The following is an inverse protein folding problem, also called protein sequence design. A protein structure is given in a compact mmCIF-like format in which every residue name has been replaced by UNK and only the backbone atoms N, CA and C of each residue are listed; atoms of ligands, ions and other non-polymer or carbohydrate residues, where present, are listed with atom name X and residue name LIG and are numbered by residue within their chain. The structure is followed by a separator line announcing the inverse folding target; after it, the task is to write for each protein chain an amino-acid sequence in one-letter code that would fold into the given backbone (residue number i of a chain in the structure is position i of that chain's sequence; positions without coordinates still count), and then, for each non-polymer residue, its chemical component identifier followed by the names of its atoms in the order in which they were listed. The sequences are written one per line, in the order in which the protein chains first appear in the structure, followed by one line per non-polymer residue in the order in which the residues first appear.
data_IF_323622107354
#
_entry.id   IF_323622107354
#
_cell.length_a   1.000
_cell.length_b   1.000
_cell.length_c   1.000
_cell.angle_alpha   90.00
_cell.angle_beta   90.00
_cell.angle_gamma   90.00
#
_symmetry.space_group_name_H-M   'P 1'
#
loop_
_entity.id
_entity.type
_entity.pdbx_description
1 polymer ?
#
# COMPACT_ATOMS: atom_id res chain seq x y z
N UNK A 1 11.71 -5.17 -23.37
CA UNK A 1 10.69 -5.58 -23.20
C UNK A 1 10.48 -6.66 -22.54
N UNK A 2 10.78 -7.73 -22.89
CA UNK A 2 10.93 -8.81 -22.00
C UNK A 2 11.59 -9.09 -20.81
N UNK A 3 12.43 -8.92 -20.17
CA UNK A 3 12.62 -8.34 -18.73
C UNK A 3 11.94 -7.84 -17.68
N UNK A 4 11.69 -7.00 -18.38
CA UNK A 4 10.54 -5.86 -17.53
C UNK A 4 8.87 -6.71 -17.48
N UNK A 5 9.00 -7.22 -18.67
CA UNK A 5 7.50 -8.35 -18.53
C UNK A 5 7.82 -9.07 -17.46
N UNK A 6 9.13 -10.12 -17.51
CA UNK A 6 9.45 -11.40 -16.73
C UNK A 6 9.25 -10.47 -15.45
N UNK A 7 9.91 -9.26 -15.06
CA UNK A 7 9.82 -9.07 -13.67
C UNK A 7 8.47 -8.76 -12.80
N UNK A 8 7.54 -8.40 -14.66
CA UNK A 8 6.22 -7.99 -13.64
C UNK A 8 5.49 -9.45 -13.35
N UNK A 9 5.73 -9.97 -14.37
CA UNK A 9 5.30 -11.51 -14.30
C UNK A 9 5.53 -12.39 -12.87
N UNK A 10 6.67 -11.94 -12.51
CA UNK A 10 7.86 -12.59 -11.07
C UNK A 10 6.44 -12.05 -10.29
N UNK A 11 6.71 -10.76 -10.11
CA UNK A 11 6.08 -10.11 -8.74
C UNK A 11 4.48 -9.55 -8.27
N UNK A 12 4.00 -10.04 -9.93
CA UNK A 12 2.13 -9.65 -10.17
C UNK A 12 1.51 -10.92 -11.07
N UNK A 13 1.91 -12.12 -10.93
CA UNK A 13 1.57 -13.23 -11.48
C UNK A 13 -0.14 -12.89 -12.51
N UNK A 14 -0.68 -12.05 -11.90
CA UNK A 14 -1.78 -11.64 -12.91
C UNK A 14 -1.64 -10.87 -13.84
N UNK A 15 -0.37 -10.48 -14.07
CA UNK A 15 0.02 -9.73 -15.60
C UNK A 15 0.58 -10.85 -16.89
N UNK A 16 0.78 -12.09 -16.63
CA UNK A 16 0.74 -13.04 -16.86
C UNK A 16 -0.44 -13.10 -18.69
N UNK A 17 -0.98 -12.63 -17.91
CA UNK A 17 -2.32 -13.17 -19.15
C UNK A 17 -2.78 -11.68 -20.07
N UNK A 18 -1.50 -10.53 -19.89
CA UNK A 18 -1.40 -9.77 -20.75
C UNK A 18 -0.02 -9.24 -21.56
N UNK A 19 0.58 -10.98 -21.57
CA UNK A 19 2.25 -10.69 -21.81
C UNK A 19 2.16 -10.47 -23.19
N UNK A 20 1.07 -10.62 -24.35
CA UNK A 20 0.84 -11.05 -25.63
C UNK A 20 0.12 -9.98 -25.95
N UNK A 21 -0.34 -8.82 -25.06
CA UNK A 21 -0.85 -8.00 -25.49
C UNK A 21 -0.99 -6.51 -26.06
N UNK A 22 -1.15 -6.55 -27.13
CA UNK A 22 -0.20 -4.99 -27.73
C UNK A 22 -0.49 -3.98 -26.75
N UNK A 23 -1.09 -3.55 -26.23
CA UNK A 23 -1.70 -2.60 -25.23
C UNK A 23 -0.52 -2.56 -24.19
N UNK A 24 -0.59 -3.71 -23.25
CA UNK A 24 0.55 -3.83 -22.20
C UNK A 24 1.89 -3.83 -22.84
N UNK A 25 2.31 -4.59 -24.30
CA UNK A 25 3.93 -4.42 -24.96
C UNK A 25 4.00 -2.62 -25.12
N UNK A 26 3.13 -2.18 -25.64
CA UNK A 26 3.29 -0.32 -26.06
C UNK A 26 3.53 -0.05 -24.60
N UNK A 27 3.01 -0.16 -23.28
CA UNK A 27 2.90 0.82 -22.42
C UNK A 27 4.38 0.04 -21.62
N UNK A 28 5.31 -1.14 -21.59
CA UNK A 28 6.44 -1.27 -21.71
C UNK A 28 7.52 -1.04 -22.18
N UNK A 29 6.58 -0.71 -23.49
CA UNK A 29 8.10 -0.11 -24.36
C UNK A 29 8.39 1.36 -24.05
N UNK A 30 7.06 2.19 -23.52
CA UNK A 30 7.10 3.54 -22.86
C UNK A 30 7.94 3.85 -22.11
N UNK A 31 8.05 2.70 -20.69
CA UNK A 31 8.31 2.72 -20.06
C UNK A 31 10.08 2.61 -19.85
N UNK A 32 10.32 1.37 -20.57
CA UNK A 32 11.42 1.33 -20.80
C UNK A 32 12.65 2.60 -21.73
N UNK A 33 11.43 3.12 -22.38
CA UNK A 33 12.05 4.82 -23.08
C UNK A 33 12.56 5.12 -21.79
N UNK A 34 11.60 5.69 -21.20
CA UNK A 34 11.74 6.76 -19.56
C UNK A 34 12.59 6.38 -19.27
N UNK A 35 12.92 4.66 -18.83
CA UNK A 35 14.27 4.16 -17.81
C UNK A 35 15.32 4.90 -18.35
N UNK A 36 15.43 4.39 -20.15
CA UNK A 36 16.69 4.76 -20.77
C UNK A 36 17.41 6.20 -21.09
N UNK A 37 16.01 7.34 -21.21
CA UNK A 37 16.15 8.84 -21.20
C UNK A 37 16.32 9.08 -19.47
N UNK A 38 16.39 8.38 -18.69
CA UNK A 38 16.74 8.43 -16.93
C UNK A 38 17.85 8.86 -16.83
N UNK A 39 18.10 7.17 -16.99
CA UNK A 39 20.04 6.23 -16.61
C UNK A 39 20.69 7.40 -18.06
N UNK A 40 20.50 7.70 -18.72
CA UNK A 40 21.58 8.64 -19.80
C UNK A 40 21.39 10.36 -18.59
N UNK A 41 20.53 10.51 -18.04
CA UNK A 41 20.41 11.74 -17.77
C UNK A 41 21.31 11.94 -15.92
N UNK A 42 21.53 10.80 -15.31
CA UNK A 42 22.05 9.98 -14.14
C UNK A 42 23.30 10.28 -14.12
N UNK A 43 23.75 11.06 -13.10
CA UNK A 43 24.74 11.70 -12.22
C UNK A 43 25.39 10.97 -11.92
N UNK A 44 27.09 10.68 -11.91
CA UNK A 44 27.64 9.31 -10.67
C UNK A 44 27.03 9.28 -9.54
N UNK A 45 26.08 10.56 -8.69
CA UNK A 45 26.18 10.32 -7.46
C UNK A 45 24.52 9.62 -7.46
N UNK A 46 23.69 9.87 -8.21
CA UNK A 46 22.61 8.87 -8.45
C UNK A 46 23.07 7.42 -8.87
N UNK A 47 24.30 7.30 -9.26
CA UNK A 47 24.08 5.90 -9.50
C UNK A 47 25.04 4.99 -8.58
N UNK A 48 26.05 6.19 -8.04
CA UNK A 48 26.55 5.25 -6.83
C UNK A 48 25.45 4.95 -5.47
N UNK A 49 24.36 6.26 -5.42
CA UNK A 49 22.93 6.11 -4.18
C UNK A 49 22.24 4.48 -5.02
N UNK A 50 22.01 4.72 -6.01
CA UNK A 50 21.49 3.17 -6.79
C UNK A 50 22.14 1.99 -6.38
N UNK A 51 23.65 1.77 -6.47
CA UNK A 51 24.37 0.51 -6.17
C UNK A 51 23.77 0.43 -4.87
N UNK A 52 24.03 1.67 -4.20
CA UNK A 52 23.97 0.91 -2.75
C UNK A 52 22.24 0.18 -2.07
N UNK A 53 21.63 1.32 -2.94
CA UNK A 53 20.09 1.07 -2.53
C UNK A 53 19.31 -0.19 -3.48
N UNK A 54 19.62 -0.48 -4.34
CA UNK A 54 19.47 -1.71 -4.93
C UNK A 54 20.22 -3.20 -4.47
N UNK A 55 21.35 -2.64 -4.12
CA UNK A 55 21.79 -4.05 -3.08
C UNK A 55 21.10 -4.18 -2.03
N UNK A 56 20.46 -3.01 -1.03
CA UNK A 56 19.91 -3.87 -0.06
C UNK A 56 18.71 -4.30 -0.34
N UNK A 57 17.97 -3.71 -1.39
CA UNK A 57 16.79 -4.08 -2.23
C UNK A 57 16.66 -5.64 -2.32
N UNK A 58 17.73 -5.89 -2.76
CA UNK A 58 17.93 -7.21 -3.58
C UNK A 58 18.23 -8.15 -2.89
N UNK A 59 18.92 -7.98 -1.15
CA UNK A 59 18.63 -8.88 -0.44
C UNK A 59 17.11 -9.39 0.01
N UNK A 60 16.34 -8.67 0.24
CA UNK A 60 14.98 -8.84 0.48
C UNK A 60 14.41 -9.81 -0.89
N UNK A 61 14.59 -9.07 -1.67
CA UNK A 61 14.17 -9.73 -3.13
C UNK A 61 14.46 -10.72 -3.60
N UNK A 62 16.07 -11.42 -3.20
CA UNK A 62 16.01 -12.61 -2.98
C UNK A 62 15.25 -13.80 -1.44
N UNK A 63 15.36 -13.24 -1.04
CA UNK A 63 14.02 -13.56 0.08
C UNK A 63 12.84 -14.16 -0.14
N UNK A 64 12.43 -13.32 -0.64
CA UNK A 64 10.56 -13.06 -1.38
C UNK A 64 11.11 -14.42 -2.28
N UNK A 65 11.70 -14.14 -3.32
CA UNK A 65 11.82 -15.45 -4.57
C UNK A 65 12.16 -17.31 -4.22
N UNK A 66 12.49 -16.86 -3.19
CA UNK A 66 13.18 -18.27 -2.44
C UNK A 66 12.13 -19.17 -1.45
N UNK A 67 11.70 -17.81 -1.58
CA UNK A 67 9.95 -18.46 -0.58
C UNK A 67 9.04 -18.84 -1.73
N UNK A 68 9.26 -18.60 -3.08
CA UNK A 68 8.03 -18.75 -4.33
C UNK A 68 7.96 -20.51 -4.56
N UNK A 69 6.97 -20.67 -5.09
CA UNK A 69 6.93 -21.85 -5.56
C UNK A 69 8.05 -22.72 -6.45
N UNK A 70 9.21 -23.62 -5.78
CA UNK A 70 10.15 -23.92 -6.32
C UNK A 70 11.32 -22.80 -6.50
N UNK A 71 11.53 -22.11 -5.53
CA UNK A 71 12.40 -20.99 -5.24
C UNK A 71 12.69 -20.07 -6.40
N UNK A 72 13.70 -19.31 -6.29
CA UNK A 72 14.35 -18.27 -6.91
C UNK A 72 14.38 -18.73 -8.14
N UNK A 73 15.51 -20.20 -8.50
CA UNK A 73 16.37 -20.69 -9.35
C UNK A 73 15.09 -20.99 -10.76
N UNK A 74 14.13 -21.54 -10.10
CA UNK A 74 13.01 -21.97 -10.95
C UNK A 74 12.11 -20.78 -11.59
N UNK A 75 11.85 -19.53 -10.56
CA UNK A 75 11.17 -19.19 -10.72
C UNK A 75 11.47 -17.70 -11.78
N UNK A 76 13.18 -17.71 -12.07
CA UNK A 76 14.03 -16.65 -12.45
C UNK A 76 14.01 -17.43 -14.06
N UNK A 77 14.41 -18.73 -14.18
CA UNK A 77 14.29 -19.70 -15.42
C UNK A 77 12.77 -19.50 -16.15
N UNK A 78 11.89 -19.70 -15.33
CA UNK A 78 10.75 -20.12 -15.89
C UNK A 78 10.07 -18.68 -16.94
N UNK A 79 10.54 -16.92 -16.10
CA UNK A 79 10.33 -16.25 -17.19
C UNK A 79 11.88 -15.61 -17.71
N UNK A 80 12.64 -16.45 -18.02
CA UNK A 80 14.24 -16.74 -19.07
C UNK A 80 14.94 -15.08 -18.56
N UNK A 81 14.80 -14.67 -17.05
CA UNK A 81 15.58 -13.84 -16.51
C UNK A 81 17.00 -14.59 -15.72
N UNK A 82 17.58 -13.73 -15.33
CA UNK A 82 19.02 -13.64 -14.08
C UNK A 82 19.25 -12.73 -13.12
N UNK A 83 18.94 -12.73 -11.73
CA UNK A 83 19.21 -11.88 -10.90
C UNK A 83 19.71 -10.18 -11.25
N UNK A 84 20.84 -10.76 -11.87
CA UNK A 84 20.91 -9.52 -12.42
C UNK A 84 20.19 -8.53 -13.11
N UNK A 85 19.28 -9.14 -14.24
CA UNK A 85 18.13 -8.23 -15.04
C UNK A 85 17.40 -7.52 -14.21
N UNK A 86 16.63 -7.80 -12.61
CA UNK A 86 16.34 -7.73 -11.69
C UNK A 86 16.70 -6.08 -11.01
N UNK A 87 18.27 -6.65 -10.96
CA UNK A 87 19.15 -5.59 -10.03
C UNK A 87 18.93 -4.41 -11.41
N UNK A 88 19.71 -4.93 -12.23
CA UNK A 88 19.35 -3.28 -13.58
C UNK A 88 18.10 -2.85 -13.99
N UNK A 89 16.90 -3.62 -13.77
CA UNK A 89 15.68 -2.72 -13.58
C UNK A 89 16.10 -2.26 -12.44
N UNK A 90 16.52 -2.22 -11.47
CA UNK A 90 15.71 -1.65 -10.20
C UNK A 90 16.53 -0.15 -10.06
N UNK A 91 17.71 -0.36 -10.45
CA UNK A 91 18.74 0.47 -10.84
C UNK A 91 18.50 1.58 -11.95
N UNK A 92 17.55 1.24 -13.14
CA UNK A 92 16.86 1.63 -13.78
C UNK A 92 15.89 2.63 -13.11
N UNK A 93 14.67 2.11 -12.56
CA UNK A 93 13.55 2.19 -12.12
C UNK A 93 14.30 3.35 -10.88
N UNK A 94 14.96 3.42 -9.82
CA UNK A 94 16.05 4.29 -9.03
C UNK A 94 16.90 5.82 -10.14
N UNK A 95 17.21 5.36 -11.24
CA UNK A 95 17.47 6.11 -11.93
C UNK A 95 15.97 7.71 -12.12
N UNK A 96 15.45 6.53 -12.95
CA UNK A 96 13.86 7.43 -12.97
C UNK A 96 13.22 7.97 -11.93
N UNK A 97 13.12 7.83 -10.99
CA UNK A 97 12.71 8.06 -9.14
C UNK A 97 13.57 9.81 -8.92
N UNK A 98 14.96 9.66 -9.44
CA UNK A 98 16.02 10.28 -8.74
C UNK A 98 15.72 11.37 -9.96
N UNK A 99 15.49 11.45 -11.27
CA UNK A 99 15.65 12.39 -11.75
C UNK A 99 14.07 13.35 -12.04
N UNK A 100 13.55 12.03 -11.63
CA UNK A 100 11.65 13.28 -11.70
C UNK A 100 11.44 13.22 -10.00
N UNK A 101 11.96 13.49 -9.03
CA UNK A 101 12.13 13.78 -7.72
C UNK A 101 13.20 14.80 -8.11
N UNK A 102 13.61 15.54 -8.87
CA UNK A 102 14.88 16.71 -8.57
C UNK A 102 14.01 17.70 -9.27
N UNK A 103 12.78 17.34 -10.30
CA UNK A 103 11.44 18.05 -10.94
C UNK A 103 10.82 18.68 -10.02
N UNK A 104 10.77 18.20 -8.76
CA UNK A 104 9.49 18.07 -7.61
C UNK A 104 10.08 19.99 -6.81
N UNK A 105 9.71 20.56 -7.09
CA UNK A 105 9.89 21.96 -6.32
C UNK A 105 9.34 21.60 -4.54
N UNK A 106 9.63 22.85 -4.17
CA UNK A 106 9.35 22.82 -2.53
C UNK A 106 7.64 23.00 -2.67
N UNK A 107 7.16 24.02 -3.41
CA UNK A 107 6.38 24.48 -3.73
C UNK A 107 4.75 23.89 -4.32
N UNK A 108 5.15 23.25 -5.14
CA UNK A 108 4.60 22.18 -5.76
C UNK A 108 4.24 20.83 -4.29
N UNK A 109 5.30 20.63 -3.41
CA UNK A 109 4.89 19.38 -2.63
C UNK A 109 4.01 20.46 -0.85
N UNK A 110 4.43 21.79 -1.17
CA UNK A 110 3.42 22.39 -0.05
C UNK A 110 1.90 22.77 -0.37
N UNK A 111 2.12 23.06 -2.05
CA UNK A 111 0.56 23.03 -2.31
C UNK A 111 -0.10 21.84 -2.05
N UNK A 112 0.19 21.10 -2.83
CA UNK A 112 -0.18 19.62 -2.25
C UNK A 112 -0.33 19.28 -1.32
N UNK A 113 0.13 19.25 0.03
CA UNK A 113 0.36 19.25 1.41
C UNK A 113 -1.23 20.06 1.58
N UNK A 114 -2.02 21.29 1.52
CA UNK A 114 -2.07 21.99 1.23
C UNK A 114 -3.66 21.55 0.62
N UNK A 115 -3.87 21.24 -0.41
CA UNK A 115 -4.80 21.01 -1.69
C UNK A 115 -5.41 19.58 -0.67
N UNK A 116 -4.67 18.96 -0.56
CA UNK A 116 -4.96 17.23 0.08
C UNK A 116 -5.80 17.56 1.17
N UNK A 117 -5.52 18.13 2.42
CA UNK A 117 -6.16 18.95 3.45
C UNK A 117 -7.31 19.94 3.11
N UNK A 118 -7.09 20.38 2.44
CA UNK A 118 -8.85 21.20 1.70
C UNK A 118 -9.28 19.90 1.21
N UNK A 119 -8.94 18.72 0.40
CA UNK A 119 -10.04 17.72 0.20
C UNK A 119 -10.61 16.77 1.26
N UNK A 120 -9.73 16.23 2.34
CA UNK A 120 -9.72 15.36 2.64
C UNK A 120 -9.22 16.24 4.46
N UNK A 121 -9.88 16.78 4.86
CA UNK A 121 -9.52 17.04 6.38
C UNK A 121 -8.66 16.30 7.18
N UNK A 122 -8.68 14.74 6.93
CA UNK A 122 -8.12 14.21 8.04
C UNK A 122 -6.68 13.25 7.31
N UNK A 123 -6.37 13.94 5.56
CA UNK A 123 -5.55 13.43 4.96
C UNK A 123 -4.15 13.01 5.82
N UNK A 124 -3.59 13.74 6.90
CA UNK A 124 -2.61 13.44 7.47
C UNK A 124 -2.92 13.12 9.17
N UNK A 125 -4.21 12.78 9.47
CA UNK A 125 -4.34 12.09 10.93
C UNK A 125 -3.56 10.99 11.01
N UNK A 126 -2.99 10.71 11.90
CA UNK A 126 -2.10 9.33 12.73
C UNK A 126 -3.37 9.04 13.85
N UNK A 127 -3.77 8.17 13.95
CA UNK A 127 -4.42 7.71 15.20
C UNK A 127 -4.32 6.68 15.89
N UNK A 128 -4.19 6.05 17.42
CA UNK A 128 -3.90 4.69 18.21
C UNK A 128 -5.41 4.52 18.60
N UNK A 129 -6.34 3.62 17.95
CA UNK A 129 -7.55 3.56 17.89
C UNK A 129 -7.52 1.65 18.74
N UNK A 130 -7.87 1.84 20.19
CA UNK A 130 -8.44 0.45 20.43
C UNK A 130 -10.17 0.10 20.14
N UNK A 131 -10.33 -0.82 19.88
CA UNK A 131 -11.78 -1.31 19.98
C UNK A 131 -12.03 -2.79 20.25
N UNK A 132 -13.06 -3.09 20.85
CA UNK A 132 -13.53 -4.36 20.76
C UNK A 132 -14.72 -4.73 20.64
N UNK A 133 -14.38 -5.82 19.32
CA UNK A 133 -15.62 -5.97 18.56
C UNK A 133 -16.42 -7.10 18.79
N UNK A 134 -17.44 -6.97 19.56
CA UNK A 134 -18.89 -7.80 20.05
C UNK A 134 -19.51 -8.45 18.74
N UNK A 135 -18.95 -9.58 17.79
CA UNK A 135 -19.06 -9.85 16.22
C UNK A 135 -20.58 -10.78 16.45
N UNK A 136 -21.43 -10.26 14.96
CA UNK A 136 -22.33 -11.68 15.14
C UNK A 136 -21.79 -12.90 14.12
N UNK A 137 -20.75 -12.80 13.49
CA UNK A 137 -20.38 -14.18 12.41
C UNK A 137 -19.10 -14.72 13.06
N UNK A 138 -18.70 -15.49 13.25
CA UNK A 138 -16.59 -16.06 13.41
C UNK A 138 -16.12 -16.09 11.49
N UNK A 139 -14.96 -16.26 11.60
CA UNK A 139 -14.19 -15.95 10.78
C UNK A 139 -14.48 -17.14 9.67
N UNK A 140 -14.98 -18.02 10.30
CA UNK A 140 -15.87 -18.69 8.95
C UNK A 140 -17.75 -18.41 8.69
N UNK A 141 -17.73 -17.52 9.27
CA UNK A 141 -19.10 -16.99 8.66
C UNK A 141 -20.22 -17.42 9.49
N UNK A 142 -19.97 -18.17 10.87
CA UNK A 142 -20.99 -19.03 11.09
C UNK A 142 -21.62 -18.55 12.78
N UNK A 143 -22.77 -17.98 12.26
CA UNK A 143 -23.62 -17.03 13.40
C UNK A 143 -23.37 -17.32 14.94
N UNK A 144 -22.44 -15.95 15.76
CA UNK A 144 -22.15 -16.48 16.93
C UNK A 144 -23.11 -15.91 17.92
N UNK A 145 -24.25 -14.98 17.32
CA UNK A 145 -25.16 -14.30 17.89
C UNK A 145 -26.12 -13.44 17.13
N UNK A 146 -27.02 -13.19 17.78
CA UNK A 146 -27.86 -11.73 16.53
C UNK A 146 -27.81 -10.48 17.20
N UNK A 147 -28.42 -9.58 16.62
CA UNK A 147 -28.16 -7.87 16.67
C UNK A 147 -28.48 -7.73 18.18
N UNK A 148 -29.93 -8.23 19.05
CA UNK A 148 -29.77 -7.76 20.34
C UNK A 148 -28.80 -8.44 21.14
N UNK A 149 -28.09 -9.48 21.67
CA UNK A 149 -27.33 -9.90 21.96
C UNK A 149 -26.22 -9.64 21.90
N UNK A 150 -25.33 -9.12 20.97
CA UNK A 150 -24.37 -8.53 20.34
C UNK A 150 -24.27 -7.27 20.94
N UNK A 151 -25.89 -6.73 20.73
CA UNK A 151 -25.64 -4.78 21.10
C UNK A 151 -26.14 -4.89 23.02
N UNK A 152 -26.54 -5.89 23.52
CA UNK A 152 -26.40 -6.39 24.92
C UNK A 152 -25.20 -6.45 25.10
N UNK A 153 -24.56 -7.27 25.49
CA UNK A 153 -23.07 -8.02 25.76
C UNK A 153 -22.03 -6.27 25.15
N UNK A 154 -22.29 -5.73 23.88
CA UNK A 154 -21.87 -4.63 24.12
C UNK A 154 -21.49 -3.41 24.92
N UNK A 155 -22.66 -2.89 25.39
CA UNK A 155 -23.32 -1.88 26.54
C UNK A 155 -22.91 -2.74 28.12
N UNK A 156 -22.63 -4.20 28.17
CA UNK A 156 -21.91 -4.53 29.21
C UNK A 156 -20.95 -4.04 29.48
N UNK A 157 -19.71 -4.59 28.39
CA UNK A 157 -18.43 -3.68 28.23
C UNK A 157 -18.07 -2.87 28.34
N UNK A 158 -18.63 -1.76 27.38
CA UNK A 158 -18.92 -0.04 28.35
C UNK A 158 -19.20 -0.11 29.49
N UNK A 159 -20.64 -0.55 29.79
CA UNK A 159 -20.59 -0.34 31.35
C UNK A 159 -19.40 -1.12 32.49
N UNK A 160 -18.64 -1.70 31.64
CA UNK A 160 -16.99 -2.30 32.58
C UNK A 160 -16.20 -1.15 32.22
N UNK A 161 -15.98 -0.80 31.38
CA UNK A 161 -14.74 0.36 30.78
C UNK A 161 -15.09 1.47 31.44
N UNK A 162 -16.33 2.01 31.69
CA UNK A 162 -17.03 3.60 32.33
C UNK A 162 -16.57 3.20 33.47
N UNK A 163 -16.78 1.85 34.44
CA UNK A 163 -16.29 1.73 35.88
C UNK A 163 -14.46 1.59 36.06
N UNK A 164 -13.60 2.04 34.90
CA UNK A 164 -12.42 1.82 35.05
C UNK A 164 -11.81 0.22 35.07
N UNK A 165 -12.51 -0.86 34.09
CA UNK A 165 -11.95 -2.05 33.61
C UNK A 165 -10.77 -1.98 32.76
N UNK A 166 -9.95 -2.39 32.86
CA UNK A 166 -8.87 -2.43 31.60
C UNK A 166 -8.97 -2.89 30.29
N UNK A 167 -9.30 -1.86 29.30
CA UNK A 167 -9.08 -1.65 27.77
C UNK A 167 -8.63 -3.44 27.01
N UNK A 168 -7.79 -3.46 27.25
CA UNK A 168 -7.06 -4.94 26.60
C UNK A 168 -7.65 -5.95 27.28
N UNK A 169 -7.33 -5.90 28.59
CA UNK A 169 -8.27 -7.23 29.33
C UNK A 169 -9.30 -7.24 28.79
N UNK A 170 -10.27 -6.71 28.68
CA UNK A 170 -11.85 -6.56 28.08
C UNK A 170 -11.44 -7.16 26.84
N UNK A 171 -10.60 -6.51 25.72
CA UNK A 171 -10.72 -6.95 24.76
C UNK A 171 -10.13 -8.28 24.19
N UNK A 172 -9.16 -8.82 24.96
CA UNK A 172 -9.19 -10.27 25.35
C UNK A 172 -10.12 -11.57 25.41
N UNK A 173 -11.29 -10.82 26.49
CA UNK A 173 -12.04 -11.72 27.35
C UNK A 173 -13.52 -11.06 26.06
N UNK A 174 -13.59 -10.21 25.75
CA UNK A 174 -15.11 -10.08 24.92
C UNK A 174 -14.39 -9.98 23.03
N UNK A 175 -13.65 -9.48 22.69
CA UNK A 175 -13.62 -9.41 21.71
C UNK A 175 -13.82 -10.54 20.75
N UNK A 176 -13.99 -10.85 19.53
CA UNK A 176 -14.06 -11.39 18.46
C UNK A 176 -13.52 -11.13 17.29
N UNK A 177 -12.80 -10.24 17.26
CA UNK A 177 -11.64 -9.49 16.08
C UNK A 177 -11.00 -10.17 16.41
N UNK A 178 -10.18 -11.35 15.42
CA UNK A 178 -8.91 -11.84 15.74
C UNK A 178 -7.40 -10.52 15.10
N UNK A 179 -7.94 -9.80 14.76
CA UNK A 179 -6.66 -9.55 13.98
C UNK A 179 -6.52 -8.05 15.08
N UNK A 180 -7.21 -7.77 15.89
CA UNK A 180 -6.79 -7.01 17.65
C UNK A 180 -6.70 -7.59 18.69
N UNK A 181 -7.73 -8.61 18.99
CA UNK A 181 -8.07 -8.91 20.48
C UNK A 181 -6.62 -9.41 20.98
N UNK A 182 -6.07 -10.34 20.34
CA UNK A 182 -4.68 -10.45 21.57
C UNK A 182 -3.66 -9.48 22.16
N UNK A 183 -3.55 -8.55 21.16
CA UNK A 183 -2.90 -7.06 20.81
C UNK A 183 -3.58 -6.52 21.87
N UNK A 184 -4.60 -6.55 22.47
CA UNK A 184 -5.94 -5.76 23.29
C UNK A 184 -6.46 -4.89 22.89
N UNK A 185 -6.75 -5.53 21.67
CA UNK A 185 -7.62 -4.62 20.49
C UNK A 185 -7.24 -3.31 20.09
N UNK A 186 -6.29 -3.07 19.98
CA UNK A 186 -5.12 -2.12 19.36
C UNK A 186 -5.04 -2.04 17.73
N UNK A 187 -5.04 -1.19 17.06
CA UNK A 187 -4.40 -0.64 16.32
C UNK A 187 -3.36 0.78 16.27
N UNK A 188 -2.37 0.29 16.35
CA UNK A 188 -1.29 1.93 16.21
C UNK A 188 -1.21 2.43 15.27
N UNK A 189 -0.64 3.62 15.45
CA UNK A 189 -0.36 4.88 14.31
C UNK A 189 -1.30 4.22 12.95
N UNK A 190 -2.40 4.57 13.02
CA UNK A 190 -3.45 3.89 12.01
C UNK A 190 -3.22 5.22 10.90
N UNK A 191 -2.53 5.25 9.91
CA UNK A 191 -2.86 6.86 8.85
C UNK A 191 -3.69 6.51 8.10
N UNK A 192 -3.90 8.14 7.11
CA UNK A 192 -5.71 7.87 6.47
C UNK A 192 -5.67 6.73 5.97
N UNK A 193 -4.25 5.93 5.10
CA UNK A 193 -4.60 4.90 4.28
C UNK A 193 -5.20 3.79 4.53
N UNK A 194 -4.58 3.48 5.72
CA UNK A 194 -5.22 2.43 6.53
C UNK A 194 -6.71 2.74 7.15
N UNK A 195 -7.24 4.02 7.47
CA UNK A 195 -8.52 4.24 8.17
C UNK A 195 -9.14 3.79 6.41
N UNK A 196 -8.89 4.21 5.70
CA UNK A 196 -9.55 3.84 4.56
C UNK A 196 -9.92 1.94 4.20
N UNK A 197 -9.38 1.38 4.85
CA UNK A 197 -9.56 -0.18 4.74
C UNK A 197 -10.77 -0.34 5.62
N UNK A 198 -10.78 0.34 6.89
CA UNK A 198 -11.98 -0.01 7.71
C UNK A 198 -13.37 0.67 7.18
N UNK A 199 -14.58 -0.10 7.74
CA UNK A 199 -16.43 0.13 6.91
C UNK A 199 -16.14 1.81 7.57
N UNK A 200 -16.83 2.15 6.48
CA UNK A 200 -17.46 3.90 7.03
C UNK A 200 -17.95 3.88 8.58
N UNK A 201 -19.02 3.43 9.04
CA UNK A 201 -19.31 3.75 10.68
C UNK A 201 -18.15 3.39 11.69
N UNK A 202 -17.05 2.72 11.66
CA UNK A 202 -15.87 2.34 12.15
C UNK A 202 -14.91 4.13 11.92
N UNK A 203 -14.97 4.31 10.89
CA UNK A 203 -13.71 5.43 10.09
C UNK A 203 -14.69 6.57 10.90
N UNK A 204 -15.56 6.50 10.86
CA UNK A 204 -16.30 8.05 11.40
C UNK A 204 -16.40 8.52 12.72
N UNK A 205 -16.74 7.43 13.56
CA UNK A 205 -16.51 6.42 14.28
C UNK A 205 -15.24 7.18 15.58
N UNK A 206 -14.02 6.47 14.96
CA UNK A 206 -12.94 6.46 15.14
C UNK A 206 -12.32 8.46 14.86
N UNK A 207 -12.96 8.98 13.88
CA UNK A 207 -12.25 10.34 13.82
C UNK A 207 -13.29 11.61 14.65
N UNK A 208 -14.96 10.91 15.00
CA UNK A 208 -15.25 12.04 15.69
C UNK A 208 -15.36 11.43 17.32
N UNK A 209 -14.66 10.32 17.78
CA UNK A 209 -14.26 9.94 19.07
C UNK A 209 -13.41 10.97 19.59
N UNK A 210 -13.77 11.51 20.38
CA UNK A 210 -13.14 12.77 21.34
C UNK A 210 -11.59 11.70 21.87
N UNK A 211 -10.32 11.76 22.35
CA UNK A 211 -9.27 11.05 22.81
C UNK A 211 -9.24 10.51 24.01
N UNK A 212 -9.51 9.81 24.72
CA UNK A 212 -9.68 8.71 25.59
C UNK A 212 -11.09 8.50 26.22
N UNK A 213 -11.93 8.70 25.56
CA UNK A 213 -13.00 8.78 25.63
C UNK A 213 -13.71 7.42 25.16
N UNK A 214 -14.63 6.50 25.82
CA UNK A 214 -15.15 4.94 25.43
C UNK A 214 -16.40 5.83 24.38
N UNK A 215 -15.95 5.39 23.39
CA UNK A 215 -17.42 5.17 22.48
C UNK A 215 -18.75 4.40 22.92
N UNK A 216 -19.96 5.05 22.55
CA UNK A 216 -21.07 3.92 22.56
C UNK A 216 -20.96 3.07 21.59
N UNK A 217 -21.96 2.19 21.57
CA UNK A 217 -21.55 0.42 20.72
C UNK A 217 -21.89 1.38 18.95
N UNK A 218 -21.10 1.20 18.72
CA UNK A 218 -21.45 1.28 16.92
C UNK A 218 -21.42 0.39 16.05
N UNK A 219 -22.10 0.34 15.18
CA UNK A 219 -22.93 -0.67 14.96
C UNK A 219 -22.21 -0.78 13.29
N UNK A 220 -21.77 -2.08 13.03
CA UNK A 220 -21.16 -2.18 11.83
C UNK A 220 -21.69 -3.85 10.97
N UNK A 221 -21.36 -3.94 10.03
CA UNK A 221 -21.97 -5.16 9.40
C UNK A 221 -20.94 -6.61 9.96
N UNK A 222 -19.77 -6.07 10.96
CA UNK A 222 -18.96 -7.54 11.47
C UNK A 222 -19.87 -7.43 12.86
N UNK A 223 -20.98 -6.12 13.55
CA UNK A 223 -21.61 -6.31 14.80
C UNK A 223 -21.52 -4.95 15.62
N UNK A 224 -21.02 -5.16 16.81
CA UNK A 224 -20.87 -4.19 17.72
C UNK A 224 -19.30 -3.65 17.65
N UNK A 225 -18.96 -2.48 17.80
CA UNK A 225 -17.54 -2.06 18.34
C UNK A 225 -17.65 -0.96 19.34
N UNK A 226 -17.18 -1.39 20.70
CA UNK A 226 -16.63 -0.37 21.65
C UNK A 226 -15.17 0.13 20.95
N UNK A 227 -15.09 2.01 21.07
CA UNK A 227 -13.96 2.22 20.33
C UNK A 227 -13.03 3.16 21.57
N UNK A 228 -12.24 3.29 21.85
CA UNK A 228 -10.93 4.35 22.10
C UNK A 228 -10.29 5.06 21.39
N UNK A 229 -9.80 6.11 20.68
CA UNK A 229 -9.35 6.88 20.75
C UNK A 229 -7.61 7.21 21.59
N UNK A 230 -7.12 6.61 21.29
CA UNK A 230 -5.55 7.00 22.80
C UNK A 230 -5.00 7.86 22.42
N UNK A 231 -5.16 8.61 21.00
CA UNK A 231 -4.02 9.40 20.47
C UNK A 231 -4.11 9.78 19.55
N UNK A 232 -3.99 11.08 18.39
CA UNK A 232 -4.67 11.47 17.78
C UNK A 232 -3.36 12.89 17.39
N UNK A 233 -2.85 12.74 16.02
CA UNK A 233 -1.91 13.78 15.68
C UNK A 233 -1.92 13.75 14.19
N UNK A 234 -2.24 14.96 13.50
CA UNK A 234 -2.25 15.63 12.30
C UNK A 234 -0.70 15.68 12.27
N UNK A 235 0.19 14.61 11.03
CA UNK A 235 1.28 15.26 10.65
C UNK A 235 1.65 16.42 10.21
N UNK A 236 2.74 17.05 10.22
CA UNK A 236 3.09 18.32 9.77
C UNK A 236 3.82 17.86 8.37
N UNK A 237 3.65 19.03 7.24
CA UNK A 237 4.65 18.47 6.49
C UNK A 237 5.63 18.34 6.08
N UNK A 238 6.25 18.93 7.30
CA UNK A 238 7.84 18.59 7.09
C UNK A 238 7.93 16.74 7.98
N UNK A 239 7.09 16.48 7.84
CA UNK A 239 7.43 15.11 8.02
C UNK A 239 6.81 14.16 7.37
N UNK A 240 6.18 14.78 6.47
CA UNK A 240 5.26 14.09 4.88
C UNK A 240 5.83 14.39 3.14
N UNK A 241 7.04 15.63 3.41
CA UNK A 241 6.94 16.20 2.19
C UNK A 241 7.53 15.15 1.36
N UNK A 242 8.54 14.29 2.12
CA UNK A 242 9.49 13.21 1.43
C UNK A 242 8.37 12.36 0.39
N UNK A 243 7.27 12.25 1.38
CA UNK A 243 6.20 11.02 0.52
C UNK A 243 5.29 11.83 -0.20
N UNK A 244 4.83 13.30 0.11
CA UNK A 244 4.29 13.97 -1.02
C UNK A 244 5.40 14.23 -2.22
N UNK A 245 6.40 14.38 -1.68
CA UNK A 245 7.75 14.83 -3.46
C UNK A 245 7.41 13.36 -4.07
N UNK A 246 7.48 12.59 -3.29
CA UNK A 246 7.64 10.74 -4.18
C UNK A 246 6.52 10.58 -4.88
N UNK A 247 5.41 10.86 -4.17
CA UNK A 247 4.11 11.02 -5.31
C UNK A 247 4.27 11.56 -6.50
N UNK A 248 4.74 12.89 -6.09
CA UNK A 248 4.50 14.22 -6.99
C UNK A 248 5.55 13.57 -8.19
N UNK A 249 6.44 13.05 -7.39
CA UNK A 249 7.71 12.45 -9.11
C UNK A 249 6.90 10.96 -9.58
N UNK A 250 6.15 10.45 -9.00
CA UNK A 250 5.59 9.05 -9.71
C UNK A 250 4.30 9.87 -10.92
N UNK A 251 4.11 10.77 -10.13
CA UNK A 251 2.73 11.45 -10.97
C UNK A 251 3.63 12.01 -12.51
N UNK A 252 4.47 12.91 -11.96
CA UNK A 252 5.16 13.73 -13.43
C UNK A 252 5.56 12.22 -14.00
N UNK A 253 6.86 10.83 -13.30
CA UNK A 253 7.11 9.66 -14.21
C UNK A 253 5.58 9.09 -15.01
N UNK A 254 4.71 9.35 -14.38
CA UNK A 254 3.48 9.19 -15.38
C UNK A 254 3.10 10.25 -16.90
N UNK A 255 2.99 11.29 -16.22
CA UNK A 255 2.66 12.36 -17.00
C UNK A 255 3.63 12.17 -18.81
N UNK A 256 4.80 12.12 -18.11
CA UNK A 256 5.67 12.18 -18.65
C UNK A 256 5.75 10.80 -19.82
N UNK A 257 5.67 9.46 -19.56
CA UNK A 257 5.33 8.44 -20.28
C UNK A 257 4.19 8.37 -21.22
N UNK A 258 3.11 9.43 -20.86
CA UNK A 258 1.95 9.89 -21.54
C UNK A 258 1.98 10.54 -22.36
N UNK A 259 2.51 11.24 -22.45
CA UNK A 259 2.27 12.97 -22.82
C UNK A 259 3.37 13.00 -23.79
N UNK A 260 4.99 12.51 -23.28
CA UNK A 260 6.79 12.86 -23.86
C UNK A 260 7.31 11.75 -24.88
N UNK A 261 7.27 10.41 -23.96
CA UNK A 261 7.60 9.41 -24.60
C UNK A 261 7.13 9.20 -25.66
N UNK A 262 5.78 9.53 -25.97
CA UNK A 262 5.45 8.89 -27.97
C UNK A 262 6.03 9.51 -28.67
N UNK A 263 6.39 10.78 -28.28
CA UNK A 263 7.19 11.79 -29.39
C UNK A 263 8.51 11.35 -29.63
N UNK A 264 9.13 10.25 -28.56
CA UNK A 264 10.79 10.14 -28.80
C UNK A 264 10.56 8.39 -29.61
N UNK A 265 9.39 8.06 -30.10
CA UNK A 265 9.25 6.80 -30.84
C UNK A 265 9.37 6.95 -32.35
N UNK A 266 10.91 7.30 -33.05
CA UNK A 266 10.85 7.13 -34.20
C UNK A 266 10.32 5.47 -34.74
N UNK A 267 10.31 4.69 -34.31
CA UNK A 267 10.02 3.92 -34.87
C UNK A 267 9.37 2.27 -34.18
N UNK A 268 8.39 1.94 -34.39
CA UNK A 268 8.11 1.11 -33.74
C UNK A 268 6.78 -0.02 -34.36
N UNK A 269 7.77 -1.93 -34.20
CA UNK A 269 7.01 -2.92 -34.88
C UNK A 269 6.25 -3.74 -34.14
N UNK A 270 5.51 -2.92 -32.97
CA UNK A 270 4.68 -3.34 -31.48
C UNK A 270 3.23 -3.37 -32.77
N UNK A 271 2.55 -4.69 -32.32
CA UNK A 271 1.26 -4.45 -32.81
C UNK A 271 0.48 -3.69 -32.26
N UNK A 272 -0.64 -3.21 -33.48
CA UNK A 272 -1.69 -2.01 -32.56
C UNK A 272 -2.45 -2.61 -31.40
N UNK A 273 -2.62 -1.30 -30.37
CA UNK A 273 -3.79 -1.90 -29.42
C UNK A 273 -5.30 -2.37 -30.16
N UNK A 274 -5.84 -3.44 -29.41
CA UNK A 274 -7.26 -3.08 -29.74
C UNK A 274 -7.74 -1.97 -28.58
N UNK A 275 -8.90 -1.58 -29.16
CA UNK A 275 -10.01 -0.86 -28.04
C UNK A 275 -10.01 -1.05 -26.42
N UNK A 276 -9.68 -2.33 -26.52
CA UNK A 276 -10.24 -3.05 -24.88
C UNK A 276 -8.93 -2.09 -23.82
N UNK A 277 -9.14 -2.08 -22.89
CA UNK A 277 -8.53 -1.26 -21.89
C UNK A 277 -7.57 -2.77 -21.34
N UNK A 278 -6.30 -2.58 -21.36
CA UNK A 278 -5.06 -3.12 -20.92
C UNK A 278 -4.67 -2.77 -19.18
N UNK A 279 -4.39 -3.26 -18.22
CA UNK A 279 -3.96 -2.99 -17.24
C UNK A 279 -2.79 -1.90 -17.30
N UNK A 280 -2.80 -1.10 -16.80
CA UNK A 280 -1.36 -0.08 -16.72
C UNK A 280 -0.45 -0.71 -15.72
N UNK A 281 0.46 -1.29 -16.00
CA UNK A 281 1.49 -1.42 -14.93
C UNK A 281 1.80 -0.06 -14.12
N UNK A 282 1.98 -0.28 -12.94
CA UNK A 282 2.19 0.74 -11.78
C UNK A 282 3.66 1.26 -12.46
N UNK A 283 4.24 2.30 -12.75
CA UNK A 283 5.62 2.63 -12.54
C UNK A 283 6.50 1.77 -11.21
N UNK A 284 7.25 0.82 -11.69
CA UNK A 284 7.58 -0.08 -10.78
C UNK A 284 8.57 0.60 -9.23
N UNK A 285 7.92 1.34 -8.76
CA UNK A 285 8.24 1.73 -7.54
C UNK A 285 7.55 0.93 -6.51
N UNK A 286 8.94 0.00 -6.19
CA UNK A 286 8.57 -0.76 -4.83
C UNK A 286 7.75 -2.05 -5.00
N UNK A 287 8.00 -3.61 -4.91
CA UNK A 287 7.54 -4.45 -4.64
C UNK A 287 8.46 -4.49 -3.65
N UNK A 288 8.40 -3.95 -2.09
CA UNK A 288 8.75 -3.89 -0.94
C UNK A 288 8.00 -4.42 -0.25
N UNK A 289 7.38 -5.46 -0.03
CA UNK A 289 5.99 -6.17 0.70
C UNK A 289 5.95 -4.86 2.04
N UNK A 290 5.00 -4.99 1.84
CA UNK A 290 4.29 -4.11 3.69
C UNK A 290 4.22 -5.74 4.15
N UNK A 291 4.66 -6.14 5.18
CA UNK A 291 4.85 -7.22 5.81
C UNK A 291 4.01 -6.98 6.70
N UNK A 292 2.57 -6.64 6.09
CA UNK A 292 1.30 -7.57 6.88
C UNK A 292 1.23 -8.86 6.95
N UNK A 293 1.32 -9.92 7.84
CA UNK A 293 1.19 -11.01 7.36
C UNK A 293 -0.58 -11.36 6.28
N UNK A 294 -0.18 -11.86 5.57
CA UNK A 294 -1.68 -12.57 4.95
C UNK A 294 -1.70 -13.55 5.57
N UNK A 295 -3.00 -13.05 6.09
CA UNK A 295 -4.10 -14.07 7.17
C UNK A 295 -3.64 -15.56 6.33
N UNK A 296 -3.21 -16.56 6.62
CA UNK A 296 -3.01 -17.63 6.22
C UNK A 296 -4.11 -18.40 6.26
N UNK A 297 -5.06 -19.33 4.95
CA UNK A 297 -6.06 -20.13 5.27
C UNK A 297 -5.41 -21.25 5.54
N UNK A 298 -5.25 -21.85 6.93
CA UNK A 298 -5.10 -23.05 6.84
C UNK A 298 -5.91 -23.62 8.00
N UNK A 299 -5.70 -25.21 7.99
CA UNK A 299 -6.59 -26.34 7.17
C UNK A 299 -7.99 -26.86 7.03
#
# INVERSE_FOLDING_TARGET
MNKLIGMNNIFNPAYKQFAEDPAYQQSMLKQIIMFKEAEAKADDAAKKEADKKVQDQMKQMKQILDQQEGGADKVLKDEKMELKDIENILKQNFYASKEFEKQVTEDETKKAYDENLAQEPNAYEVEDVSHILIGLKDLEGKDLRNKDEAKTRALEVKGKLEKGEDFAALAKEYSDDPGSKDKGGKYEKVDYSQMMQFVEPFKQAAWSLEENKISDPVETDYGYHIMKVENRKKQTYDEVKDQIRSQLSQKKMRDYIEQEVPKLIETNNLPKPSEQPSPTPAPSGSPAPSAEPTATPAP
#
